data_IF_382073913025
#
_entry.id   IF_382073913025
#
_cell.length_a   1.000
_cell.length_b   1.000
_cell.length_c   1.000
_cell.angle_alpha   90.00
_cell.angle_beta   90.00
_cell.angle_gamma   90.00
#
_symmetry.space_group_name_H-M   'P 1'
#
loop_
_entity.id
_entity.type
_entity.pdbx_description
1 polymer ?
#
# COMPACT_ATOMS: atom_id res chain seq x y z
N UNK A 1 -1.81 30.14 0.92
CA UNK A 1 -2.64 29.73 -0.48
C UNK A 1 -2.11 28.42 -0.42
N UNK A 2 -3.11 26.95 0.20
CA UNK A 2 -2.66 25.51 -0.26
C UNK A 2 -2.72 25.24 -1.69
N UNK A 3 -1.77 25.03 -2.45
CA UNK A 3 -1.67 24.58 -4.22
C UNK A 3 -2.34 23.78 -3.90
N UNK A 4 -3.40 23.36 -4.57
CA UNK A 4 -4.45 21.97 -4.92
C UNK A 4 -3.29 20.86 -5.38
N UNK A 5 -2.85 20.04 -4.97
CA UNK A 5 -2.09 18.92 -5.42
C UNK A 5 -2.93 17.82 -6.15
N UNK A 6 -2.64 17.11 -6.98
CA UNK A 6 -3.38 16.20 -7.33
C UNK A 6 -3.62 14.90 -6.67
N UNK A 7 -5.00 14.50 -5.95
CA UNK A 7 -4.49 13.35 -5.17
C UNK A 7 -3.63 12.31 -5.96
N UNK A 8 -2.77 11.40 -4.95
CA UNK A 8 -2.43 10.07 -4.86
C UNK A 8 -1.14 10.38 -6.08
N UNK A 9 -0.31 11.72 -6.16
CA UNK A 9 0.25 12.29 -7.12
C UNK A 9 1.90 12.44 -5.57
N UNK A 10 2.74 12.30 -5.77
CA UNK A 10 4.20 12.59 -4.50
C UNK A 10 3.92 13.57 -3.82
N UNK A 11 3.34 14.85 -4.69
CA UNK A 11 3.23 15.90 -3.65
C UNK A 11 2.15 16.22 -2.85
N UNK A 12 1.00 15.40 -3.01
CA UNK A 12 0.00 15.03 -2.32
C UNK A 12 0.33 14.23 -1.07
N UNK A 13 1.42 13.03 -1.61
CA UNK A 13 2.08 12.53 -0.14
C UNK A 13 2.85 13.23 0.89
N UNK A 14 3.65 14.20 0.40
CA UNK A 14 4.30 15.08 0.67
C UNK A 14 3.95 15.93 1.54
N UNK A 15 2.34 16.49 1.31
CA UNK A 15 1.57 17.17 1.76
C UNK A 15 0.80 16.41 3.14
N UNK A 16 0.21 15.14 3.20
CA UNK A 16 0.43 14.53 4.17
C UNK A 16 1.34 14.12 5.22
N UNK A 17 2.65 13.94 4.38
CA UNK A 17 3.64 13.79 5.33
C UNK A 17 3.50 15.18 6.33
N UNK A 18 3.94 16.21 5.84
CA UNK A 18 3.55 17.29 6.51
C UNK A 18 2.65 17.87 7.63
N UNK A 19 1.82 17.22 7.09
CA UNK A 19 0.58 17.24 8.15
C UNK A 19 0.68 16.87 9.02
N UNK A 20 1.11 15.24 9.13
CA UNK A 20 1.13 14.37 9.92
C UNK A 20 1.95 15.19 11.16
N UNK A 21 3.29 16.02 11.01
CA UNK A 21 4.15 16.33 11.75
C UNK A 21 3.36 17.09 12.89
N UNK A 22 2.46 18.15 12.22
CA UNK A 22 1.50 19.18 12.39
C UNK A 22 1.98 20.28 11.67
N UNK A 23 2.29 19.83 10.72
CA UNK A 23 2.51 21.10 9.82
C UNK A 23 4.45 21.71 9.95
N UNK A 24 4.43 22.66 8.52
CA UNK A 24 5.46 22.73 7.52
C UNK A 24 6.90 22.79 9.03
N UNK A 25 6.56 23.61 9.88
CA UNK A 25 7.31 24.37 11.00
C UNK A 25 7.78 23.34 11.97
N UNK A 26 7.07 22.43 12.22
CA UNK A 26 7.18 21.32 12.76
C UNK A 26 8.18 19.92 12.13
N UNK A 27 7.42 20.33 10.96
CA UNK A 27 8.25 18.92 10.04
C UNK A 27 9.77 19.40 9.30
N UNK A 28 9.96 20.88 9.42
CA UNK A 28 11.44 21.64 9.14
C UNK A 28 11.78 20.92 10.28
N UNK A 29 11.40 21.58 11.52
CA UNK A 29 12.44 21.31 12.67
C UNK A 29 12.56 19.84 13.07
N UNK A 30 12.00 18.82 12.81
CA UNK A 30 12.10 17.61 13.32
C UNK A 30 13.48 16.56 11.96
N UNK A 31 12.79 17.15 10.63
CA UNK A 31 14.22 17.00 9.72
C UNK A 31 15.51 18.27 9.87
N UNK A 32 15.64 18.81 10.87
CA UNK A 32 16.41 19.34 10.82
C UNK A 32 17.07 20.16 9.83
N UNK A 33 16.58 21.37 9.02
CA UNK A 33 16.60 21.53 7.89
C UNK A 33 15.71 23.43 8.23
N UNK A 34 15.95 24.30 7.23
CA UNK A 34 14.97 25.58 7.90
C UNK A 34 13.42 25.26 6.93
N UNK A 35 12.23 25.80 7.14
CA UNK A 35 11.19 26.10 6.43
C UNK A 35 11.76 26.34 4.68
N UNK A 36 12.65 27.52 5.03
CA UNK A 36 12.78 27.89 3.15
C UNK A 36 13.37 26.38 2.57
N UNK A 37 14.11 25.96 3.08
CA UNK A 37 15.01 24.36 2.06
C UNK A 37 13.79 22.94 2.52
N UNK A 38 12.81 23.16 3.31
CA UNK A 38 11.84 22.28 3.03
C UNK A 38 10.48 22.70 2.19
N UNK A 39 9.95 24.19 2.55
CA UNK A 39 9.60 24.55 1.29
C UNK A 39 9.85 24.50 -0.30
N UNK A 40 11.52 24.61 -0.24
CA UNK A 40 12.23 24.69 -1.66
C UNK A 40 12.41 22.93 -1.86
N UNK A 41 12.36 22.17 -1.37
CA UNK A 41 12.89 20.64 -0.99
C UNK A 41 11.50 19.66 -1.66
N UNK A 42 10.49 20.57 -1.83
CA UNK A 42 8.90 19.94 -1.83
C UNK A 42 8.91 20.37 -3.77
N UNK A 43 9.69 21.79 -3.56
CA UNK A 43 8.82 22.18 -5.55
C UNK A 43 9.57 21.03 -6.48
N UNK A 44 8.76 21.47 -7.53
CA UNK A 44 9.25 20.49 -8.56
C UNK A 44 10.17 21.43 -9.32
N UNK A 45 11.64 21.29 -9.15
CA UNK A 45 12.45 22.27 -9.61
C UNK A 45 13.86 20.34 -10.22
N UNK A 46 14.57 21.45 -11.24
CA UNK A 46 15.08 20.34 -11.97
C UNK A 46 16.87 20.67 -11.54
N UNK A 47 17.11 22.24 -11.10
CA UNK A 47 18.11 22.82 -11.21
C UNK A 47 18.89 22.77 -9.82
N UNK A 48 18.15 21.96 -9.26
CA UNK A 48 18.17 21.72 -7.24
C UNK A 48 19.95 21.40 -7.62
N UNK A 49 20.75 21.70 -6.42
CA UNK A 49 21.74 21.43 -5.89
C UNK A 49 21.80 20.22 -4.98
N UNK A 50 22.35 19.07 -4.81
CA UNK A 50 22.19 18.11 -3.43
C UNK A 50 21.30 17.41 -4.16
N UNK A 51 21.80 16.15 -4.95
CA UNK A 51 21.37 14.37 -4.59
C UNK A 51 19.86 14.52 -5.32
N UNK A 52 19.60 13.07 -5.33
CA UNK A 52 17.60 12.62 -6.02
C UNK A 52 17.11 13.23 -5.06
N UNK A 53 16.07 14.18 -4.98
CA UNK A 53 15.35 14.46 -4.48
C UNK A 53 13.54 13.92 -4.46
N UNK A 54 12.65 13.71 -3.78
CA UNK A 54 11.47 12.50 -3.44
C UNK A 54 10.80 12.52 -5.37
N UNK A 55 10.78 13.65 -6.11
CA UNK A 55 10.27 14.17 -7.43
C UNK A 55 11.12 13.17 -8.55
N UNK A 56 12.05 12.66 -8.17
CA UNK A 56 13.08 12.06 -9.24
C UNK A 56 12.80 10.52 -8.96
N UNK A 57 12.78 10.39 -7.63
CA UNK A 57 12.58 8.83 -7.31
C UNK A 57 10.73 8.58 -7.83
N UNK A 58 9.86 9.42 -7.47
CA UNK A 58 8.77 9.03 -8.09
C UNK A 58 8.76 8.99 -10.06
N UNK A 59 9.70 10.00 -10.13
CA UNK A 59 9.81 9.61 -11.84
C UNK A 59 10.76 8.27 -12.17
N UNK A 60 11.54 7.81 -11.47
CA UNK A 60 12.47 6.81 -11.37
C UNK A 60 11.40 5.73 -11.61
N UNK A 61 10.40 5.59 -10.20
CA UNK A 61 9.55 4.70 -10.33
C UNK A 61 8.56 4.28 -11.05
N UNK A 62 7.91 5.52 -11.52
CA UNK A 62 6.95 5.65 -12.86
C UNK A 62 7.51 5.22 -14.44
N UNK A 63 8.59 4.97 -14.32
CA UNK A 63 9.70 4.81 -15.68
C UNK A 63 9.95 2.97 -15.18
N UNK A 64 10.59 2.74 -13.64
CA UNK A 64 10.59 1.23 -13.81
C UNK A 64 9.99 1.23 -12.30
N UNK A 65 8.58 0.16 -12.20
CA UNK A 65 8.02 0.22 -11.57
C UNK A 65 8.81 -0.98 -10.15
N UNK A 66 9.73 -1.62 -10.72
CA UNK A 66 10.38 -2.38 -9.99
C UNK A 66 11.12 -1.20 -8.72
N UNK A 67 11.81 -0.25 -9.16
CA UNK A 67 12.48 0.82 -8.53
C UNK A 67 11.54 1.00 -7.48
N UNK A 68 10.17 1.58 -7.82
CA UNK A 68 9.49 1.69 -6.38
C UNK A 68 9.53 0.82 -5.34
N UNK A 69 9.79 -0.89 -5.28
CA UNK A 69 9.45 -1.56 -4.25
C UNK A 69 10.36 -1.91 -3.35
N UNK A 70 11.80 -1.02 -3.13
CA UNK A 70 12.59 -0.68 -2.24
C UNK A 70 11.98 0.13 -1.25
N UNK A 71 11.82 1.23 -1.67
CA UNK A 71 11.26 2.01 -1.50
C UNK A 71 9.96 2.17 -0.58
N UNK A 72 8.92 1.59 -1.44
CA UNK A 72 7.48 0.77 -0.08
C UNK A 72 7.93 0.36 0.65
N UNK A 73 8.43 -0.76 0.74
CA UNK A 73 9.43 -1.71 1.50
C UNK A 73 9.70 -1.18 2.58
N UNK A 74 10.68 -0.40 2.64
CA UNK A 74 11.64 0.56 3.84
C UNK A 74 10.50 1.59 4.43
N UNK A 75 9.74 2.49 3.64
CA UNK A 75 8.59 3.21 4.23
C UNK A 75 7.66 2.27 5.38
N UNK A 76 6.96 0.92 5.07
CA UNK A 76 6.18 0.25 5.56
C UNK A 76 6.60 -0.36 6.48
N UNK A 77 8.06 -0.36 6.51
CA UNK A 77 8.93 -0.95 7.60
C UNK A 77 8.84 0.26 9.01
N UNK A 78 8.84 1.21 8.63
CA UNK A 78 9.17 2.69 9.68
C UNK A 78 8.19 2.85 10.23
N UNK A 79 6.80 2.27 9.37
CA UNK A 79 5.35 2.18 10.05
C UNK A 79 5.14 1.22 10.98
N UNK A 80 5.86 0.33 11.09
CA UNK A 80 5.36 -0.82 11.87
C UNK A 80 4.76 -1.75 10.97
N UNK A 81 4.75 -1.71 9.73
CA UNK A 81 4.10 -2.45 8.45
C UNK A 81 4.82 -3.50 7.88
N UNK A 82 4.53 -4.35 7.03
CA UNK A 82 4.85 -4.78 5.86
C UNK A 82 4.36 -4.84 4.17
N UNK A 83 5.17 -4.07 3.68
CA UNK A 83 4.65 -3.88 2.40
C UNK A 83 4.33 -5.25 1.67
N UNK A 84 3.27 -5.86 0.95
CA UNK A 84 2.66 -6.39 0.66
C UNK A 84 2.75 -6.49 -1.10
N UNK A 85 3.41 -6.64 -2.15
CA UNK A 85 3.67 -6.27 -3.43
C UNK A 85 2.28 -7.24 -4.29
N UNK A 86 1.51 -6.49 -5.03
CA UNK A 86 0.13 -7.18 -5.47
C UNK A 86 0.45 -7.17 -6.88
N UNK A 87 0.67 -8.68 -7.09
CA UNK A 87 0.65 -8.75 -9.09
C UNK A 87 -0.46 -7.92 -9.53
N UNK A 88 -0.38 -7.16 -10.84
CA UNK A 88 -1.73 -7.02 -11.39
C UNK A 88 -1.73 -7.81 -12.16
N UNK A 89 -0.38 -7.97 -13.05
CA UNK A 89 -0.63 -8.91 -14.34
C UNK A 89 -1.32 -10.10 -14.32
N UNK A 90 -2.88 -9.91 -14.72
CA UNK A 90 -3.86 -11.02 -14.26
C UNK A 90 -5.01 -9.75 -15.35
N UNK A 91 -5.68 -10.97 -15.64
CA UNK A 91 -7.07 -10.91 -16.83
C UNK A 91 -7.87 -10.08 -15.43
N UNK A 92 -8.21 -8.64 -16.12
CA UNK A 92 -9.25 -7.61 -15.25
C UNK A 92 -10.43 -8.24 -14.52
N UNK A 93 -10.51 -9.17 -15.12
CA UNK A 93 -12.03 -9.73 -15.61
C UNK A 93 -12.79 -10.65 -14.56
N UNK A 94 -12.20 -11.18 -13.55
CA UNK A 94 -12.70 -12.24 -12.63
C UNK A 94 -12.49 -11.50 -11.35
N UNK A 95 -12.78 -10.35 -11.22
CA UNK A 95 -12.26 -9.50 -8.95
C UNK A 95 -13.11 -10.00 -8.36
N UNK A 96 -14.54 -9.91 -8.65
CA UNK A 96 -15.56 -10.30 -8.24
C UNK A 96 -15.91 -11.38 -7.45
N UNK A 97 -15.79 -12.30 -8.58
CA UNK A 97 -16.02 -14.19 -8.77
C UNK A 97 -14.76 -14.62 -7.84
N UNK A 98 -12.92 -13.84 -8.12
CA UNK A 98 -12.35 -14.50 -7.64
C UNK A 98 -12.87 -14.36 -5.81
N UNK A 99 -13.02 -12.78 -5.66
CA UNK A 99 -13.48 -12.74 -3.61
C UNK A 99 -14.02 -13.16 -2.92
N UNK A 100 -15.36 -13.66 -3.97
CA UNK A 100 -16.34 -14.64 -3.59
C UNK A 100 -15.97 -16.05 -3.38
N UNK A 101 -15.25 -16.80 -4.39
CA UNK A 101 -14.94 -18.05 -4.16
C UNK A 101 -13.61 -17.89 -3.18
N UNK A 102 -13.05 -17.13 -3.04
CA UNK A 102 -12.00 -17.33 -2.26
C UNK A 102 -12.81 -17.20 -0.36
N UNK A 103 -13.61 -16.25 -0.42
CA UNK A 103 -14.55 -15.98 0.67
C UNK A 103 -15.65 -17.28 0.47
N UNK A 104 -16.18 -17.81 0.28
CA UNK A 104 -16.83 -19.13 0.15
C UNK A 104 -15.67 -20.50 0.42
N UNK A 105 -14.50 -20.44 0.33
CA UNK A 105 -13.46 -21.29 0.87
C UNK A 105 -13.07 -21.17 2.25
N UNK A 106 -12.53 -19.51 3.25
CA UNK A 106 -12.98 -19.28 4.24
C UNK A 106 -14.01 -19.63 4.88
N UNK A 107 -15.12 -19.32 4.48
CA UNK A 107 -16.03 -20.12 5.12
C UNK A 107 -16.77 -21.49 5.30
N UNK A 108 -16.15 -22.11 4.04
CA UNK A 108 -16.41 -23.62 3.86
C UNK A 108 -15.59 -24.16 5.08
N UNK A 109 -14.35 -23.74 5.28
CA UNK A 109 -12.98 -24.36 6.00
C UNK A 109 -13.29 -24.54 7.69
N UNK A 110 -13.86 -22.77 7.82
CA UNK A 110 -14.58 -22.45 8.97
C UNK A 110 -15.41 -23.54 9.75
N UNK A 111 -16.64 -23.72 8.61
CA UNK A 111 -17.64 -24.86 8.90
C UNK A 111 -17.69 -26.00 9.11
N UNK A 112 -16.38 -26.80 8.41
CA UNK A 112 -15.49 -27.97 8.22
C UNK A 112 -15.03 -28.29 9.99
N UNK A 113 -14.12 -26.94 10.19
CA UNK A 113 -13.46 -26.85 11.60
C UNK A 113 -14.29 -26.49 12.75
N UNK A 114 -15.31 -26.67 12.75
CA UNK A 114 -16.60 -26.85 13.51
C UNK A 114 -17.60 -27.59 13.81
N UNK A 115 -17.38 -28.26 12.47
CA UNK A 115 -18.19 -29.45 12.63
C UNK A 115 -18.44 -30.39 13.46
N UNK A 116 -19.24 -31.53 13.55
CA UNK A 116 -19.50 -32.79 14.29
C UNK A 116 -17.96 -33.49 13.99
N UNK A 117 -17.61 -33.84 12.56
CA UNK A 117 -16.62 -34.07 11.85
C UNK A 117 -15.46 -33.93 12.40
N UNK A 118 -15.10 -32.64 13.07
CA UNK A 118 -13.71 -32.49 12.96
C UNK A 118 -13.22 -32.82 14.71
N UNK A 119 -11.34 -32.90 14.85
CA UNK A 119 -10.93 -33.27 15.78
C UNK A 119 -11.32 -32.73 17.31
N UNK A 120 -11.35 -31.25 16.78
CA UNK A 120 -11.91 -30.35 17.97
C UNK A 120 -12.74 -29.90 17.37
N UNK A 121 -14.76 -29.90 17.62
CA UNK A 121 -15.10 -29.05 17.02
C UNK A 121 -15.19 -27.78 17.55
N UNK A 122 -14.21 -27.24 18.63
CA UNK A 122 -14.87 -26.18 19.40
C UNK A 122 -13.64 -25.26 19.49
N UNK A 123 -12.29 -25.59 18.70
CA UNK A 123 -11.54 -24.64 18.09
C UNK A 123 -10.91 -25.19 16.62
N UNK A 124 -9.48 -24.21 16.17
CA UNK A 124 -9.08 -25.13 15.18
C UNK A 124 -8.08 -26.58 15.71
N UNK A 125 -7.78 -27.32 15.29
CA UNK A 125 -6.68 -27.91 15.09
C UNK A 125 -5.44 -27.47 14.67
N UNK A 126 -4.06 -27.90 15.44
CA UNK A 126 -2.93 -26.84 14.43
C UNK A 126 -2.39 -27.06 13.03
N UNK A 127 -3.57 -28.35 12.20
CA UNK A 127 -3.46 -28.10 10.62
C UNK A 127 -4.48 -27.44 10.08
N UNK A 128 -6.08 -27.55 10.72
CA UNK A 128 -6.76 -26.43 10.14
C UNK A 128 -6.93 -25.19 10.39
N UNK A 129 -5.97 -24.32 11.72
CA UNK A 129 -5.41 -23.10 11.60
C UNK A 129 -4.45 -22.69 10.55
N UNK A 130 -3.59 -23.59 10.36
CA UNK A 130 -2.54 -23.65 8.99
C UNK A 130 -3.13 -23.09 8.06
N UNK A 131 -4.15 -24.18 8.13
CA UNK A 131 -5.00 -24.17 6.49
C UNK A 131 -5.84 -22.82 6.13
N UNK A 132 -6.60 -22.33 7.53
CA UNK A 132 -7.28 -20.89 7.64
C UNK A 132 -6.71 -20.18 7.82
N UNK A 133 -5.32 -19.91 8.05
CA UNK A 133 -4.48 -18.88 7.58
C UNK A 133 -4.32 -18.13 6.43
N UNK A 134 -3.89 -19.49 5.58
CA UNK A 134 -3.79 -19.38 4.16
C UNK A 134 -4.88 -19.58 3.23
N UNK A 135 -5.97 -20.10 3.13
CA UNK A 135 -7.78 -19.24 2.79
C UNK A 135 -7.74 -17.86 3.38
N UNK A 136 -7.43 -17.20 4.55
CA UNK A 136 -7.52 -16.01 4.53
C UNK A 136 -6.38 -14.99 3.97
N UNK A 137 -4.87 -15.76 4.00
CA UNK A 137 -4.36 -14.72 2.85
C UNK A 137 -4.44 -14.58 1.31
N UNK A 138 -5.13 -15.48 0.82
CA UNK A 138 -5.64 -15.76 -0.53
C UNK A 138 -7.02 -14.83 -1.26
N UNK A 139 -7.79 -14.76 0.25
CA UNK A 139 -9.03 -13.65 -0.04
C UNK A 139 -8.48 -12.57 0.25
N UNK A 140 -7.48 -11.82 0.93
CA UNK A 140 -6.84 -10.63 1.27
C UNK A 140 -5.86 -10.12 -0.13
N UNK A 141 -5.27 -10.80 -0.42
CA UNK A 141 -4.56 -11.39 -1.89
C UNK A 141 -5.30 -10.60 -2.67
N UNK A 142 -7.08 -11.21 -3.03
CA UNK A 142 -7.96 -11.49 -4.43
C UNK A 142 -8.87 -9.89 -3.89
N UNK A 143 -8.83 -9.62 -2.55
CA UNK A 143 -9.19 -7.99 -2.24
C UNK A 143 -8.38 -7.07 -2.39
N UNK A 144 -6.71 -7.07 -2.20
CA UNK A 144 -6.18 -6.47 -2.47
C UNK A 144 -6.13 -5.89 -3.68
N UNK A 145 -5.65 -7.23 -4.76
CA UNK A 145 -5.72 -7.00 -6.30
C UNK A 145 -6.90 -6.12 -6.70
N UNK A 146 -8.24 -6.38 -6.36
CA UNK A 146 -9.27 -5.27 -6.85
C UNK A 146 -8.92 -4.47 -6.34
N UNK A 147 -8.64 -3.57 -5.43
CA UNK A 147 -8.15 -2.35 -4.89
C UNK A 147 -6.97 -1.96 -5.76
N UNK A 148 -5.75 -2.47 -5.90
CA UNK A 148 -5.23 -2.04 -6.42
C UNK A 148 -5.35 -1.56 -8.20
N UNK A 149 -6.24 -2.42 -9.12
CA UNK A 149 -6.92 -2.48 -10.07
C UNK A 149 -7.65 -1.05 -10.35
N UNK A 150 -8.63 -0.58 -9.02
CA UNK A 150 -9.71 0.51 -9.09
C UNK A 150 -8.35 1.75 -8.73
N UNK A 151 -7.39 1.51 -8.09
CA UNK A 151 -6.98 2.40 -8.09
C UNK A 151 -5.96 3.09 -9.16
N UNK A 152 -5.80 1.82 -10.02
CA UNK A 152 -5.09 2.49 -11.33
C UNK A 152 -5.70 3.22 -12.27
N UNK A 153 -7.17 2.85 -12.15
CA UNK A 153 -8.13 2.73 -12.85
C UNK A 153 -8.15 4.92 -12.86
N UNK A 154 -8.29 5.21 -11.64
CA UNK A 154 -8.19 6.57 -10.72
C UNK A 154 -7.60 7.23 -11.21
N UNK A 155 -6.43 6.49 -11.19
CA UNK A 155 -4.96 7.22 -11.59
C UNK A 155 -4.62 7.35 -13.30
N UNK A 156 -5.42 6.79 -14.21
CA UNK A 156 -4.93 6.38 -15.46
C UNK A 156 -6.12 7.27 -16.36
N UNK A 157 -7.41 7.36 -15.43
CA UNK A 157 -8.54 8.45 -16.28
C UNK A 157 -8.16 10.00 -16.45
N UNK A 158 -7.03 10.32 -16.58
CA UNK A 158 -6.65 11.57 -16.34
C UNK A 158 -4.94 11.60 -16.67
#
# INVERSE_FOLDING_TARGET
MTRRTRPGSIQSTVQQVIAAYGGIEAAALEAGISISTLSYGTEQREDRPGGLGVNHLDRLGRIEPGAALPMAQHFSALAGGVFHPVDLSGPSWSDMAGISKEFADVVTLHAVAHSDGSPDPRDYTLGEATEQIREIDELVTAALRHRAALMMKVRCSK
#
